data_IF_585896415669
#
_entry.id   IF_585896415669
#
_cell.length_a   1.000
_cell.length_b   1.000
_cell.length_c   1.000
_cell.angle_alpha   90.00
_cell.angle_beta   90.00
_cell.angle_gamma   90.00
#
_symmetry.space_group_name_H-M   'P 1'
#
loop_
_entity.id
_entity.type
_entity.pdbx_description
1 polymer ?
#
# COMPACT_ATOMS: atom_id res chain seq x y z
N UNK A 1 -10.44 59.26 -18.76
CA UNK A 1 -9.39 58.94 -18.00
C UNK A 1 -8.24 57.97 -19.56
N UNK A 2 -7.44 58.14 -20.48
CA UNK A 2 -7.12 57.24 -21.42
C UNK A 2 -5.42 57.54 -21.37
N UNK A 3 -4.26 56.96 -20.74
CA UNK A 3 -3.22 56.92 -20.52
C UNK A 3 -2.32 56.77 -21.95
N UNK A 4 -1.97 58.05 -22.75
CA UNK A 4 -1.11 57.86 -24.07
C UNK A 4 0.34 57.16 -23.36
N UNK A 5 1.20 56.19 -23.58
CA UNK A 5 1.88 55.63 -23.71
C UNK A 5 2.60 55.28 -24.80
N UNK A 6 3.60 56.13 -25.49
CA UNK A 6 4.53 56.15 -26.12
C UNK A 6 5.03 55.40 -26.48
N UNK A 7 5.13 55.17 -27.59
CA UNK A 7 6.26 54.62 -28.65
C UNK A 7 8.05 54.91 -28.10
N UNK A 8 8.51 54.37 -27.48
CA UNK A 8 9.71 54.32 -27.93
C UNK A 8 10.65 53.04 -28.29
N UNK A 9 11.08 52.88 -29.19
CA UNK A 9 12.38 51.88 -29.84
C UNK A 9 13.16 52.05 -29.23
N UNK A 10 13.49 50.96 -28.57
CA UNK A 10 15.07 50.32 -28.96
C UNK A 10 15.17 49.18 -29.49
N UNK A 11 15.52 48.75 -30.37
CA UNK A 11 16.22 47.53 -31.50
C UNK A 11 17.86 47.32 -30.43
N UNK A 12 17.98 45.89 -30.19
CA UNK A 12 19.02 45.39 -29.58
C UNK A 12 19.12 43.99 -30.34
N UNK A 13 19.33 44.20 -31.38
CA UNK A 13 20.18 42.79 -31.76
C UNK A 13 20.08 41.55 -31.02
N UNK A 14 19.10 40.53 -31.50
CA UNK A 14 18.92 38.79 -31.64
C UNK A 14 19.74 38.40 -33.01
N UNK A 15 21.45 39.18 -32.64
CA UNK A 15 22.16 38.16 -33.72
C UNK A 15 23.20 37.15 -32.63
N UNK A 16 22.50 35.77 -33.21
CA UNK A 16 23.58 34.54 -33.39
C UNK A 16 23.55 33.84 -31.76
N UNK A 17 22.74 33.11 -31.87
CA UNK A 17 22.95 31.59 -31.13
C UNK A 17 22.09 30.51 -32.23
N UNK A 18 22.58 30.48 -33.09
CA UNK A 18 22.54 29.21 -33.91
C UNK A 18 23.72 28.73 -33.67
N UNK A 19 23.96 28.56 -32.88
CA UNK A 19 25.07 27.26 -32.21
C UNK A 19 24.46 25.97 -33.47
N UNK A 20 25.27 25.32 -34.51
CA UNK A 20 25.03 23.94 -34.76
C UNK A 20 24.96 23.03 -33.73
N UNK A 21 24.05 22.27 -33.38
CA UNK A 21 24.23 20.86 -32.44
C UNK A 21 25.07 20.14 -32.81
N UNK A 22 26.48 20.96 -33.33
CA UNK A 22 28.05 20.17 -33.42
C UNK A 22 28.50 18.95 -32.77
N UNK A 23 27.50 18.57 -31.74
CA UNK A 23 27.54 17.48 -31.20
C UNK A 23 27.23 16.18 -32.04
N UNK A 24 26.58 16.39 -33.34
CA UNK A 24 26.78 15.48 -34.18
C UNK A 24 27.68 15.52 -35.44
N UNK A 25 29.32 16.15 -34.68
CA UNK A 25 30.35 15.76 -35.82
C UNK A 25 30.69 14.51 -35.51
N UNK A 26 30.78 13.46 -36.86
CA UNK A 26 31.34 12.28 -36.83
C UNK A 26 32.12 11.87 -36.29
N UNK A 27 32.49 11.30 -35.17
CA UNK A 27 33.58 10.59 -34.52
C UNK A 27 33.42 9.07 -35.29
N UNK A 28 34.16 8.13 -35.73
CA UNK A 28 34.07 6.98 -36.04
C UNK A 28 32.59 6.73 -34.90
N UNK A 29 31.99 5.47 -35.93
CA UNK A 29 31.04 5.30 -35.30
C UNK A 29 31.03 4.49 -34.22
N UNK A 30 31.03 4.57 -32.23
CA UNK A 30 31.02 3.87 -31.89
C UNK A 30 29.96 3.51 -31.59
N UNK A 31 28.75 3.35 -31.86
CA UNK A 31 27.41 2.50 -31.55
C UNK A 31 26.67 2.60 -33.20
N UNK A 32 26.55 1.68 -33.79
CA UNK A 32 25.66 1.40 -34.75
C UNK A 32 24.54 1.27 -34.67
N UNK A 33 23.41 1.87 -35.79
CA UNK A 33 22.32 2.67 -35.48
C UNK A 33 21.15 1.56 -34.97
N UNK A 34 21.40 0.05 -35.60
CA UNK A 34 20.29 -0.57 -35.29
C UNK A 34 19.96 -1.43 -34.07
N UNK A 35 22.16 -1.56 -33.34
CA UNK A 35 21.94 -1.31 -32.35
C UNK A 35 22.09 -0.64 -31.33
N UNK A 36 21.97 0.43 -31.32
CA UNK A 36 20.99 1.76 -30.64
C UNK A 36 19.97 2.35 -30.39
N UNK A 37 19.28 1.60 -31.74
CA UNK A 37 17.53 1.06 -31.59
C UNK A 37 16.91 0.34 -30.42
N UNK A 38 17.85 -0.74 -30.50
CA UNK A 38 17.54 -2.01 -30.02
C UNK A 38 18.08 -1.55 -28.10
N UNK A 39 18.65 -1.05 -27.83
CA UNK A 39 18.95 -0.67 -27.28
C UNK A 39 18.18 0.24 -26.39
N UNK A 40 17.84 1.07 -26.80
CA UNK A 40 16.89 2.33 -26.53
C UNK A 40 15.73 1.75 -26.38
N UNK A 41 15.29 0.64 -26.86
CA UNK A 41 13.87 -0.86 -26.65
C UNK A 41 14.16 -1.30 -25.16
N UNK A 42 14.97 -1.83 -25.13
CA UNK A 42 15.41 -2.54 -23.53
C UNK A 42 15.29 -1.55 -22.56
N UNK A 43 16.07 -0.19 -22.79
CA UNK A 43 15.57 1.15 -21.74
C UNK A 43 14.19 1.25 -21.63
N UNK A 44 13.23 1.53 -22.72
CA UNK A 44 12.16 1.64 -22.18
C UNK A 44 11.53 0.36 -22.07
N UNK A 45 11.79 -0.51 -22.12
CA UNK A 45 11.04 -1.77 -21.20
C UNK A 45 11.59 -2.18 -19.56
N UNK A 46 12.69 -1.47 -19.35
CA UNK A 46 12.82 -1.44 -17.94
C UNK A 46 12.84 -0.73 -17.45
N UNK A 47 12.10 0.80 -17.66
CA UNK A 47 11.85 1.93 -17.24
C UNK A 47 9.93 1.68 -16.88
N UNK A 48 9.56 1.18 -17.89
CA UNK A 48 8.21 0.67 -17.84
C UNK A 48 7.98 -0.25 -16.60
N UNK A 49 8.48 -1.49 -16.30
CA UNK A 49 8.40 -2.30 -15.45
C UNK A 49 8.91 -1.58 -14.17
N UNK A 50 10.06 -0.66 -14.00
CA UNK A 50 10.44 -0.20 -12.92
C UNK A 50 9.17 1.14 -12.53
N UNK A 51 8.58 1.64 -13.69
CA UNK A 51 7.61 2.68 -13.19
C UNK A 51 5.85 1.79 -12.93
N UNK A 52 5.99 0.32 -13.20
CA UNK A 52 4.52 -0.22 -12.49
C UNK A 52 5.13 -0.87 -11.04
N UNK A 53 6.50 -0.53 -11.01
CA UNK A 53 6.83 -1.35 -9.18
C UNK A 53 7.65 -2.47 -9.95
N UNK A 54 7.54 -3.09 -10.28
CA UNK A 54 7.90 -4.63 -10.70
C UNK A 54 9.78 -4.46 -10.64
N UNK A 55 10.33 -4.24 -9.97
CA UNK A 55 11.66 -3.83 -9.73
C UNK A 55 12.57 -5.40 -9.90
N UNK A 56 11.76 -6.82 -10.19
CA UNK A 56 12.21 -7.96 -9.97
C UNK A 56 12.33 -7.91 -11.53
N UNK A 57 10.96 -7.86 -12.21
CA UNK A 57 11.00 -7.16 -13.96
C UNK A 57 12.37 -6.43 -14.58
N UNK A 58 12.11 -5.81 -13.95
CA UNK A 58 13.42 -4.42 -14.37
C UNK A 58 14.89 -4.86 -14.48
N UNK A 59 15.10 -5.77 -13.02
CA UNK A 59 16.67 -6.06 -12.98
C UNK A 59 16.70 -7.05 -13.92
N UNK A 60 16.10 -8.12 -14.39
CA UNK A 60 16.24 -9.65 -15.62
C UNK A 60 15.98 -8.52 -16.29
N UNK A 61 15.26 -7.88 -17.29
CA UNK A 61 15.39 -6.76 -18.51
C UNK A 61 16.84 -6.19 -18.08
N UNK A 62 17.29 -5.78 -17.32
CA UNK A 62 18.99 -4.83 -17.64
C UNK A 62 19.51 -6.20 -17.11
N UNK A 63 19.45 -6.98 -16.87
CA UNK A 63 20.35 -8.47 -16.94
C UNK A 63 20.90 -8.73 -18.37
N UNK A 64 19.23 -8.88 -19.10
CA UNK A 64 18.93 -9.15 -20.33
C UNK A 64 20.42 -8.29 -21.67
N UNK A 65 20.23 -6.82 -21.21
CA UNK A 65 19.96 -5.87 -21.94
C UNK A 65 22.21 -5.69 -21.91
N UNK A 66 22.30 -6.11 -20.64
CA UNK A 66 23.89 -6.25 -20.26
C UNK A 66 24.13 -7.35 -21.25
N UNK A 67 23.83 -8.27 -21.46
CA UNK A 67 23.85 -9.42 -22.37
C UNK A 67 24.00 -8.81 -24.01
N UNK A 68 22.99 -8.22 -23.79
CA UNK A 68 23.13 -8.14 -25.61
C UNK A 68 24.36 -6.65 -26.19
N UNK A 69 24.58 -5.85 -25.02
CA UNK A 69 25.62 -5.11 -24.71
C UNK A 69 26.99 -5.84 -25.63
N UNK A 70 27.07 -6.76 -24.53
CA UNK A 70 28.63 -7.65 -24.50
C UNK A 70 28.27 -8.67 -25.77
N UNK A 71 27.53 -8.77 -26.72
CA UNK A 71 27.46 -9.45 -27.62
C UNK A 71 28.13 -7.95 -28.89
N UNK A 72 27.02 -7.16 -28.60
CA UNK A 72 27.46 -5.60 -30.08
C UNK A 72 28.72 -5.59 -29.70
N UNK A 73 29.42 -5.47 -28.43
CA UNK A 73 30.58 -5.11 -28.36
C UNK A 73 31.56 -6.10 -29.12
N UNK A 74 31.58 -7.34 -28.89
CA UNK A 74 31.91 -8.84 -29.39
C UNK A 74 31.95 -8.78 -30.95
N UNK A 75 30.60 -8.09 -31.35
CA UNK A 75 30.67 -8.51 -33.15
C UNK A 75 31.23 -6.41 -33.38
N UNK A 76 31.66 -6.04 -32.85
CA UNK A 76 32.14 -4.46 -33.28
C UNK A 76 31.14 -3.76 -33.85
N UNK A 77 30.22 -3.88 -33.18
CA UNK A 77 29.04 -2.83 -33.85
C UNK A 77 28.84 -1.19 -32.32
N UNK A 78 29.74 -1.98 -31.39
CA UNK A 78 29.89 -0.41 -30.41
C UNK A 78 31.03 -0.83 -29.77
N UNK A 79 31.81 0.30 -29.69
CA UNK A 79 33.16 0.26 -29.50
C UNK A 79 33.29 -0.15 -27.94
N UNK A 80 34.53 -0.22 -27.72
CA UNK A 80 35.08 -1.26 -26.19
C UNK A 80 34.95 0.00 -25.47
N UNK A 81 35.24 1.40 -25.91
CA UNK A 81 35.21 2.43 -25.04
C UNK A 81 33.89 3.07 -24.71
N UNK A 82 32.64 2.89 -25.84
CA UNK A 82 31.09 3.13 -25.42
C UNK A 82 30.65 2.01 -24.57
N UNK A 83 31.35 0.68 -24.89
CA UNK A 83 30.56 -0.55 -24.38
C UNK A 83 31.11 -0.09 -22.52
N UNK A 84 32.25 0.22 -22.51
CA UNK A 84 32.57 0.26 -21.03
C UNK A 84 31.79 1.19 -20.22
N UNK A 85 31.09 2.51 -21.53
CA UNK A 85 31.02 3.73 -20.34
C UNK A 85 28.94 3.10 -20.05
N UNK A 86 28.30 2.58 -21.30
CA UNK A 86 27.29 1.89 -20.98
C UNK A 86 27.33 0.77 -19.79
N UNK A 87 28.13 -0.08 -19.61
CA UNK A 87 28.55 -1.24 -18.35
C UNK A 87 28.50 -0.82 -17.13
N UNK A 88 29.29 0.82 -17.05
CA UNK A 88 29.58 1.59 -15.88
C UNK A 88 27.55 2.04 -15.38
N UNK A 89 26.85 2.52 -16.25
CA UNK A 89 25.48 3.10 -16.09
C UNK A 89 24.91 1.87 -15.41
N UNK A 90 24.99 0.51 -16.29
CA UNK A 90 23.85 -0.43 -16.12
C UNK A 90 24.51 -0.64 -14.43
N UNK A 91 25.42 -0.46 -14.11
CA UNK A 91 25.80 -1.28 -12.99
C UNK A 91 25.37 -0.19 -11.69
N UNK A 92 25.40 1.13 -12.07
CA UNK A 92 24.66 1.32 -11.20
C UNK A 92 22.89 1.90 -10.91
N UNK A 93 22.39 1.30 -12.12
CA UNK A 93 20.98 0.78 -11.87
C UNK A 93 20.72 0.19 -11.49
N UNK A 94 21.56 -1.09 -11.34
CA UNK A 94 21.57 -2.56 -11.08
C UNK A 94 21.97 -1.96 -9.43
N UNK A 95 22.37 -1.54 -8.67
CA UNK A 95 22.78 -0.96 -7.14
C UNK A 95 21.09 -0.32 -7.28
N UNK A 96 20.96 0.33 -7.42
CA UNK A 96 19.35 0.96 -7.48
C UNK A 96 18.19 0.43 -7.52
N UNK A 97 18.32 -0.51 -8.40
CA UNK A 97 17.22 -1.82 -8.17
C UNK A 97 16.96 -2.63 -6.99
N UNK A 98 18.67 -2.97 -6.75
CA UNK A 98 18.79 -4.00 -5.63
C UNK A 98 17.99 -3.03 -4.22
N UNK A 99 18.25 -1.70 -4.27
CA UNK A 99 17.57 -0.83 -2.66
C UNK A 99 16.56 -0.93 -3.48
N UNK A 100 15.71 -0.90 -3.51
CA UNK A 100 14.18 -0.78 -4.43
C UNK A 100 13.83 -2.08 -4.19
N UNK A 101 14.00 -3.59 -4.57
CA UNK A 101 13.62 -4.94 -4.33
C UNK A 101 13.88 -5.07 -2.52
N UNK A 102 15.17 -4.74 -1.92
CA UNK A 102 15.44 -4.72 -0.81
C UNK A 102 14.18 -3.90 0.36
N UNK A 103 13.93 -2.96 -0.30
CA UNK A 103 12.83 -1.54 0.65
C UNK A 103 11.46 -2.75 0.41
N UNK A 104 11.00 -3.35 -0.65
CA UNK A 104 9.81 -4.02 -0.85
C UNK A 104 9.65 -4.62 -0.18
N UNK A 105 10.96 -5.86 -0.41
CA UNK A 105 10.83 -6.76 0.58
C UNK A 105 10.57 -6.32 2.51
N UNK A 106 11.05 -5.70 2.72
CA UNK A 106 11.09 -5.18 4.09
C UNK A 106 9.66 -4.27 4.38
N UNK A 107 9.07 -3.63 3.39
CA UNK A 107 7.62 -3.15 3.29
C UNK A 107 6.76 -4.19 3.69
N UNK A 108 6.76 -4.97 2.75
CA UNK A 108 5.90 -6.55 2.73
C UNK A 108 5.82 -7.28 3.76
N UNK A 109 7.04 -7.62 4.61
CA UNK A 109 7.00 -7.71 6.40
C UNK A 109 6.64 -7.34 6.97
N UNK A 110 7.11 -5.85 6.95
CA UNK A 110 5.98 -5.01 7.82
C UNK A 110 4.58 -5.20 7.76
N UNK A 111 4.26 -5.26 6.50
CA UNK A 111 2.82 -5.30 6.39
C UNK A 111 1.99 -6.40 6.85
N UNK A 112 2.71 -7.41 6.73
CA UNK A 112 2.21 -8.75 6.79
C UNK A 112 2.43 -8.83 8.56
N UNK A 113 3.53 -8.57 9.62
CA UNK A 113 3.57 -8.23 10.31
C UNK A 113 2.63 -7.39 11.64
N UNK A 114 1.95 -5.92 10.89
CA UNK A 114 1.02 -5.59 11.33
C UNK A 114 -0.14 -5.81 10.85
N UNK A 115 -0.48 -6.84 9.77
CA UNK A 115 -1.75 -7.68 9.43
C UNK A 115 -1.64 -8.44 10.69
N UNK A 116 -0.67 -9.19 11.12
CA UNK A 116 -0.72 -10.29 12.17
C UNK A 116 -1.30 -9.80 13.62
N UNK A 117 -0.45 -8.57 14.03
CA UNK A 117 -0.94 -7.90 15.17
C UNK A 117 -2.15 -7.52 15.37
N UNK A 118 -3.23 -6.12 13.78
CA UNK A 118 -4.31 -6.60 13.78
C UNK A 118 -5.34 -7.86 14.08
N UNK A 119 -4.43 -9.07 13.47
CA UNK A 119 -5.87 -9.99 14.02
C UNK A 119 -5.85 -10.75 15.37
N UNK A 120 -4.94 -10.44 15.55
CA UNK A 120 -4.24 -10.69 17.35
C UNK A 120 -5.07 -9.95 18.85
N UNK A 121 -5.26 -8.21 17.80
CA UNK A 121 -5.58 -7.52 18.77
C UNK A 121 -7.43 -8.02 18.32
N UNK A 122 -8.22 -8.38 17.50
CA UNK A 122 -9.23 -8.49 17.18
C UNK A 122 -9.94 -9.42 17.92
N UNK A 123 -8.45 -10.91 17.78
CA UNK A 123 -9.71 -12.22 19.02
C UNK A 123 -9.27 -11.45 20.01
N UNK A 124 -8.56 -10.70 20.76
CA UNK A 124 -8.51 -10.36 22.44
C UNK A 124 -9.82 -9.45 22.75
N UNK A 125 -10.48 -8.89 21.37
CA UNK A 125 -11.73 -7.99 22.10
C UNK A 125 -12.38 -8.63 21.59
N UNK A 126 -12.62 -9.76 20.92
CA UNK A 126 -13.83 -10.63 21.11
C UNK A 126 -13.99 -11.06 22.44
N UNK A 127 -12.69 -11.62 22.80
CA UNK A 127 -12.75 -12.77 23.96
C UNK A 127 -13.36 -11.82 25.71
N UNK A 128 -12.67 -10.52 24.95
CA UNK A 128 -13.25 -9.59 26.57
C UNK A 128 -14.40 -9.27 26.22
N UNK A 129 -15.09 -9.14 24.93
CA UNK A 129 -16.70 -8.73 24.77
C UNK A 129 -16.97 -9.88 25.46
N UNK A 130 -17.10 -11.38 24.61
CA UNK A 130 -17.65 -12.42 25.16
C UNK A 130 -17.89 -12.66 26.62
N UNK A 131 -16.70 -12.21 27.66
CA UNK A 131 -16.50 -12.34 29.40
C UNK A 131 -17.64 -11.62 29.76
N UNK A 132 -17.58 -10.26 29.06
CA UNK A 132 -18.39 -8.97 29.91
C UNK A 132 -19.77 -9.47 29.61
N UNK A 133 -20.15 -9.90 28.08
CA UNK A 133 -21.40 -10.37 27.60
C UNK A 133 -22.35 -11.74 28.35
N UNK A 134 -21.02 -12.73 28.94
CA UNK A 134 -21.65 -13.67 29.91
C UNK A 134 -21.69 -13.07 31.40
N UNK A 135 -20.94 -12.48 31.77
CA UNK A 135 -21.12 -11.85 33.33
C UNK A 135 -22.68 -10.96 33.52
N UNK A 136 -22.77 -10.17 32.41
CA UNK A 136 -24.00 -9.05 32.47
C UNK A 136 -25.25 -10.13 32.10
N UNK A 137 -25.26 -11.47 31.47
CA UNK A 137 -26.06 -12.58 31.40
C UNK A 137 -26.46 -13.18 32.73
N UNK A 138 -25.18 -13.64 33.34
CA UNK A 138 -25.28 -14.20 35.32
C UNK A 138 -26.19 -12.96 35.97
N UNK A 139 -26.03 -11.87 36.02
CA UNK A 139 -26.53 -10.57 36.40
C UNK A 139 -28.03 -10.36 36.42
N UNK A 140 -28.14 -10.61 35.04
CA UNK A 140 -29.78 -10.44 34.86
C UNK A 140 -30.60 -11.76 35.07
N UNK A 141 -29.71 -12.63 35.19
CA UNK A 141 -30.59 -14.27 35.24
C UNK A 141 -30.30 -14.09 36.80
N UNK A 142 -29.73 -13.52 37.74
CA UNK A 142 -29.65 -13.82 39.16
C UNK A 142 -31.05 -12.72 39.85
N UNK A 143 -30.80 -11.30 39.50
CA UNK A 143 -31.72 -10.41 39.20
C UNK A 143 -33.61 -10.81 39.09
N UNK A 144 -33.61 -11.54 38.06
CA UNK A 144 -35.30 -11.85 37.94
C UNK A 144 -34.91 -13.08 38.66
N UNK A 145 -34.14 -14.12 39.14
CA UNK A 145 -34.63 -15.06 40.18
C UNK A 145 -34.62 -14.48 41.66
N UNK A 146 -34.11 -13.64 42.03
CA UNK A 146 -34.67 -12.82 43.18
C UNK A 146 -36.28 -12.25 42.85
N UNK A 147 -36.11 -11.21 41.79
CA UNK A 147 -37.68 -10.64 41.85
C UNK A 147 -38.61 -11.70 41.32
N UNK A 148 -38.16 -13.27 40.64
CA UNK A 148 -39.28 -14.31 41.03
C UNK A 148 -39.76 -14.97 42.37
N UNK A 149 -38.60 -15.21 43.34
CA UNK A 149 -38.59 -15.21 44.85
C UNK A 149 -39.70 -14.28 45.54
N UNK A 150 -39.31 -13.24 45.20
CA UNK A 150 -39.84 -11.47 45.54
C UNK A 150 -41.35 -12.17 45.18
N UNK A 151 -41.66 -12.27 44.22
CA UNK A 151 -43.00 -12.89 43.64
C UNK A 151 -43.69 -13.87 44.05
N UNK A 152 -43.05 -14.67 44.15
CA UNK A 152 -43.34 -16.05 45.35
C UNK A 152 -43.94 -15.89 46.25
N UNK A 153 -43.50 -15.30 47.07
CA UNK A 153 -43.62 -15.18 48.46
C UNK A 153 -44.69 -14.16 48.70
N UNK A 154 -44.84 -13.11 47.89
CA UNK A 154 -45.68 -11.83 47.73
C UNK A 154 -46.98 -13.17 47.34
N UNK A 155 -47.19 -14.12 46.40
CA UNK A 155 -48.28 -14.65 46.04
C UNK A 155 -48.63 -15.48 47.27
N UNK A 156 -47.49 -16.43 48.23
CA UNK A 156 -47.85 -17.14 49.05
C UNK A 156 -48.52 -16.68 50.19
N UNK A 157 -48.15 -15.27 50.59
CA UNK A 157 -48.63 -13.92 51.64
C UNK A 157 -50.14 -13.90 51.17
N UNK A 158 -50.19 -13.78 50.09
CA UNK A 158 -51.47 -13.44 49.79
C UNK A 158 -52.13 -14.35 49.69
N UNK A 159 -51.88 -15.28 49.11
CA UNK A 159 -52.30 -16.89 49.80
C UNK A 159 -52.94 -17.28 50.94
N UNK A 160 -52.21 -17.09 51.91
CA UNK A 160 -52.48 -17.18 53.52
C UNK A 160 -53.53 -16.04 53.98
N UNK A 161 -53.20 -14.83 53.91
CA UNK A 161 -53.61 -14.08 53.68
C UNK A 161 -55.73 -14.04 53.42
N UNK A 162 -55.30 -14.73 51.74
CA UNK A 162 -56.56 -15.29 51.56
C UNK A 162 -57.27 -15.96 52.64
N UNK A 163 -56.54 -17.28 53.35
CA UNK A 163 -57.06 -18.14 53.54
C UNK A 163 -57.09 -18.33 55.38
N UNK A 164 -56.64 -17.27 55.80
CA UNK A 164 -57.35 -16.44 56.96
C UNK A 164 -58.56 -16.08 57.42
N UNK A 165 -59.07 -15.78 56.17
CA UNK A 165 -60.32 -14.77 56.04
C UNK A 165 -61.60 -16.62 55.88
N UNK A 166 -61.96 -16.55 57.23
CA UNK A 166 -63.00 -17.75 57.32
C UNK A 166 -64.31 -17.75 56.49
N UNK A 167 -64.83 -15.96 56.19
CA UNK A 167 -65.98 -16.08 55.09
C UNK A 167 -65.67 -16.19 53.48
N UNK A 168 -64.47 -15.63 53.13
CA UNK A 168 -63.85 -16.15 51.68
C UNK A 168 -63.88 -17.82 51.26
N UNK A 169 -63.11 -18.41 52.44
CA UNK A 169 -63.07 -19.71 52.42
C UNK A 169 -64.23 -20.12 52.41
N UNK A 170 -64.79 -19.92 52.69
CA UNK A 170 -66.70 -20.89 52.91
C UNK A 170 -67.26 -20.65 51.55
N UNK A 171 -66.98 -19.47 51.29
CA UNK A 171 -67.61 -18.99 49.55
C UNK A 171 -66.49 -19.49 48.73
N UNK A 172 -65.57 -20.28 49.05
CA UNK A 172 -64.97 -21.08 47.94
C UNK A 172 -63.98 -19.55 47.35
N UNK A 173 -63.47 -18.72 47.33
CA UNK A 173 -62.66 -18.03 46.35
C UNK A 173 -61.40 -17.91 46.90
N UNK A 174 -61.30 -19.10 47.62
CA UNK A 174 -59.54 -18.74 47.84
C UNK A 174 -58.68 -20.33 47.50
N UNK A 175 -59.41 -20.78 46.40
CA UNK A 175 -58.74 -22.45 45.99
C UNK A 175 -57.31 -21.95 45.13
#
# INVERSE_FOLDING_TARGET
MIRRHRLTLIAAVAVGFLLPLAGCTADPVDLQAGTAESLQGEILEISEAAAAGDFASAQSLLTAMQSNLRTAAASGQVSAERSAAIQSAINLVRGDLSVEIDAAVVAAEAAAQAAAAAAALAEKQNDEDAEKNAERAQKDAEEAREAAKDAAEDAKKAREDCLADTDKVKAGECN
#
